data_IF_534119369820
#
_entry.id   IF_534119369820
#
_cell.length_a   1.000
_cell.length_b   1.000
_cell.length_c   1.000
_cell.angle_alpha   90.00
_cell.angle_beta   90.00
_cell.angle_gamma   90.00
#
_symmetry.space_group_name_H-M   'P 1'
#
loop_
_entity.id
_entity.type
_entity.pdbx_description
1 polymer ?
#
# COMPACT_ATOMS: atom_id res chain seq x y z
N UNK A 1 22.06 12.12 71.41
CA UNK A 1 23.40 11.06 71.09
C UNK A 1 23.02 10.34 69.55
N UNK A 2 23.19 11.02 68.20
CA UNK A 2 22.63 10.28 67.31
C UNK A 2 24.07 9.05 67.00
N UNK A 3 23.20 8.16 66.59
CA UNK A 3 24.50 7.00 66.70
C UNK A 3 24.67 6.77 65.03
N UNK A 4 26.24 6.98 64.84
CA UNK A 4 26.63 7.49 63.73
C UNK A 4 26.03 6.09 62.99
N UNK A 5 25.91 5.20 62.98
CA UNK A 5 25.78 3.62 62.67
C UNK A 5 24.63 3.63 61.31
N UNK A 6 23.29 4.86 62.02
CA UNK A 6 22.61 4.89 61.09
C UNK A 6 22.63 5.82 59.53
N UNK A 7 23.48 6.46 60.40
CA UNK A 7 24.26 7.68 58.82
C UNK A 7 24.80 6.51 57.87
N UNK A 8 25.57 5.77 57.82
CA UNK A 8 26.01 4.92 56.73
C UNK A 8 25.11 3.97 56.24
N UNK A 9 24.33 3.53 57.15
CA UNK A 9 22.83 2.62 56.27
C UNK A 9 22.46 4.12 55.65
N UNK A 10 21.88 4.88 56.02
CA UNK A 10 20.91 5.91 54.52
C UNK A 10 22.10 6.16 53.77
N UNK A 11 23.24 6.69 53.82
CA UNK A 11 24.55 7.06 52.41
C UNK A 11 23.86 5.19 51.77
N UNK A 12 24.37 4.29 52.09
CA UNK A 12 24.42 2.81 51.56
C UNK A 12 23.12 2.99 50.62
N UNK A 13 22.22 3.34 51.56
CA UNK A 13 20.65 3.34 51.02
C UNK A 13 20.12 4.05 49.74
N UNK A 14 20.33 5.40 50.26
CA UNK A 14 20.50 6.51 48.67
C UNK A 14 21.26 6.01 47.60
N UNK A 15 22.79 5.91 47.82
CA UNK A 15 23.70 5.45 46.71
C UNK A 15 23.14 4.41 45.90
N UNK A 16 22.28 3.31 46.79
CA UNK A 16 21.88 1.93 46.01
C UNK A 16 20.41 2.82 44.96
N UNK A 17 19.88 3.40 45.49
CA UNK A 17 18.55 3.98 44.60
C UNK A 17 19.20 5.10 43.88
N UNK A 18 19.84 5.36 43.74
CA UNK A 18 20.52 6.49 42.51
C UNK A 18 20.99 5.34 41.46
N UNK A 19 21.68 4.42 41.89
CA UNK A 19 22.31 3.78 41.34
C UNK A 19 21.17 2.71 40.28
N UNK A 20 20.38 2.29 40.93
CA UNK A 20 18.96 1.77 40.42
C UNK A 20 18.34 2.77 39.12
N UNK A 21 17.81 4.25 40.07
CA UNK A 21 17.27 4.89 39.18
C UNK A 21 17.74 4.46 37.76
N UNK A 22 19.73 5.15 37.76
CA UNK A 22 20.53 5.35 36.42
C UNK A 22 20.27 3.86 35.95
N UNK A 23 20.07 2.63 36.15
CA UNK A 23 20.41 1.32 35.54
C UNK A 23 19.22 1.26 34.58
N UNK A 24 17.92 1.75 35.59
CA UNK A 24 16.58 2.01 34.58
C UNK A 24 16.27 3.02 33.96
N UNK A 25 17.15 4.20 34.05
CA UNK A 25 17.14 5.41 32.95
C UNK A 25 17.83 4.86 31.50
N UNK A 26 19.15 4.18 31.84
CA UNK A 26 19.54 3.63 30.78
C UNK A 26 19.28 2.61 29.76
N UNK A 27 18.71 1.49 30.45
CA UNK A 27 17.79 0.17 30.16
C UNK A 27 16.84 1.22 29.12
N UNK A 28 16.12 2.13 29.79
CA UNK A 28 15.24 2.62 28.90
C UNK A 28 15.80 3.50 27.77
N UNK A 29 16.85 4.23 27.87
CA UNK A 29 17.45 4.86 26.33
C UNK A 29 17.84 4.21 25.47
N UNK A 30 18.77 3.14 25.91
CA UNK A 30 19.07 2.06 24.92
C UNK A 30 17.76 1.27 24.45
N UNK A 31 17.24 1.20 25.05
CA UNK A 31 15.68 0.66 24.15
C UNK A 31 14.79 1.71 23.21
N UNK A 32 14.79 2.84 23.37
CA UNK A 32 14.15 4.04 22.73
C UNK A 32 15.60 4.42 21.49
N UNK A 33 16.84 4.48 21.99
CA UNK A 33 17.65 4.29 20.90
C UNK A 33 17.93 3.34 19.90
N UNK A 34 17.37 1.46 20.44
CA UNK A 34 17.84 0.11 19.45
C UNK A 34 16.22 0.58 18.81
N UNK A 35 15.03 1.33 19.36
CA UNK A 35 13.75 1.91 18.25
C UNK A 35 14.14 2.48 17.57
N UNK A 36 14.61 3.83 17.37
CA UNK A 36 15.25 4.92 17.00
C UNK A 36 16.08 4.73 15.85
N UNK A 37 17.22 3.40 15.83
CA UNK A 37 17.78 2.63 14.89
C UNK A 37 17.48 1.88 14.21
N UNK A 38 16.10 0.88 14.75
CA UNK A 38 15.41 0.71 13.82
C UNK A 38 14.20 1.10 12.89
N UNK A 39 13.98 2.32 13.44
CA UNK A 39 12.88 3.17 12.28
C UNK A 39 13.82 3.68 11.66
N UNK A 40 15.42 3.92 11.91
CA UNK A 40 16.08 4.64 11.07
C UNK A 40 16.59 4.03 10.23
N UNK A 41 16.94 2.53 10.26
CA UNK A 41 17.08 1.68 9.69
C UNK A 41 15.95 1.07 8.19
N UNK A 42 14.34 1.08 8.91
CA UNK A 42 13.36 1.08 7.83
C UNK A 42 13.41 2.42 7.38
N UNK A 43 13.36 3.84 7.76
CA UNK A 43 13.26 4.86 7.33
C UNK A 43 14.16 4.72 5.72
N UNK A 44 16.07 4.51 6.53
CA UNK A 44 17.11 4.20 4.51
C UNK A 44 16.45 3.20 3.93
N UNK A 45 15.70 2.10 4.54
CA UNK A 45 15.57 1.05 3.47
C UNK A 45 14.07 1.65 2.46
N UNK A 46 13.38 2.67 3.02
CA UNK A 46 12.43 3.03 2.45
C UNK A 46 12.87 4.27 1.50
N UNK A 47 13.16 5.03 1.88
CA UNK A 47 14.10 5.85 0.80
C UNK A 47 15.38 4.99 0.25
N UNK A 48 15.91 4.15 0.31
CA UNK A 48 16.15 3.58 -0.89
C UNK A 48 15.54 2.57 -1.64
N UNK A 49 14.47 2.23 -1.16
CA UNK A 49 13.33 1.84 -2.15
C UNK A 49 12.72 3.08 -3.30
N UNK A 50 12.84 4.10 -2.48
CA UNK A 50 12.47 5.47 -2.82
C UNK A 50 13.32 6.21 -4.02
N UNK A 51 14.64 5.76 -4.01
CA UNK A 51 15.83 6.19 -4.77
C UNK A 51 15.64 5.69 -5.83
N UNK A 52 14.91 4.47 -6.01
CA UNK A 52 14.80 3.34 -6.85
C UNK A 52 13.79 3.72 -7.97
N UNK A 53 13.03 4.27 -7.67
CA UNK A 53 12.00 5.03 -8.34
C UNK A 53 12.09 5.69 -9.80
N UNK A 54 11.68 5.13 -10.65
CA UNK A 54 11.53 6.46 -11.64
C UNK A 54 10.70 7.15 -10.95
N UNK A 55 11.05 8.60 -11.29
CA UNK A 55 10.09 9.88 -10.74
C UNK A 55 9.16 9.92 -11.83
N UNK A 56 7.98 9.46 -11.11
CA UNK A 56 6.85 9.79 -12.42
C UNK A 56 6.69 8.18 -13.36
N UNK A 57 5.72 7.96 -14.18
CA UNK A 57 5.53 7.28 -15.41
C UNK A 57 5.72 8.54 -15.93
N UNK A 58 7.13 9.20 -16.60
CA UNK A 58 7.55 10.26 -17.67
C UNK A 58 6.68 9.54 -18.46
N UNK A 59 6.38 10.29 -19.88
CA UNK A 59 5.78 10.03 -20.57
C UNK A 59 6.45 8.61 -21.35
N UNK A 60 5.71 7.63 -21.71
CA UNK A 60 6.86 6.16 -22.30
C UNK A 60 6.05 6.67 -23.74
N UNK A 61 6.82 7.89 -24.11
CA UNK A 61 6.35 8.02 -25.79
C UNK A 61 7.19 6.91 -26.62
N UNK A 62 6.84 6.10 -27.21
CA UNK A 62 7.46 5.11 -28.06
C UNK A 62 7.91 3.44 -27.43
N UNK A 63 7.24 3.18 -26.14
CA UNK A 63 7.70 1.78 -25.93
C UNK A 63 6.60 1.16 -26.26
N UNK A 64 7.20 0.07 -26.26
CA UNK A 64 6.59 -1.21 -26.30
C UNK A 64 5.10 -1.29 -25.89
N UNK A 65 3.75 -1.46 -25.82
CA UNK A 65 2.85 -1.71 -25.22
C UNK A 65 2.82 -2.72 -24.05
N UNK A 66 3.44 -3.50 -24.37
CA UNK A 66 3.18 -4.68 -23.49
C UNK A 66 4.41 -4.54 -22.30
N UNK A 67 5.58 -3.75 -23.13
CA UNK A 67 6.20 -3.52 -21.95
C UNK A 67 6.22 -2.42 -20.84
N UNK A 68 5.12 -1.50 -21.50
CA UNK A 68 4.63 -0.74 -20.52
C UNK A 68 3.48 -1.15 -19.46
N UNK A 69 2.52 -2.10 -20.14
CA UNK A 69 1.81 -2.80 -18.91
C UNK A 69 2.21 -3.38 -18.09
N UNK A 70 3.08 -3.94 -18.39
CA UNK A 70 3.74 -4.79 -17.32
C UNK A 70 4.96 -3.96 -16.45
N UNK A 71 5.33 -2.55 -16.91
CA UNK A 71 5.69 -1.62 -15.72
C UNK A 71 4.83 -1.24 -14.75
N UNK A 72 3.46 -0.82 -15.54
CA UNK A 72 2.25 -0.59 -14.31
C UNK A 72 2.00 -1.94 -13.52
N UNK A 73 1.13 -2.17 -14.25
CA UNK A 73 1.42 -4.17 -13.24
C UNK A 73 2.60 -4.41 -12.05
N UNK A 74 3.42 -4.24 -12.06
CA UNK A 74 4.79 -3.91 -11.72
C UNK A 74 4.71 -2.69 -10.22
N UNK A 75 4.45 -1.59 -10.55
CA UNK A 75 3.81 -0.76 -9.30
C UNK A 75 2.90 -0.94 -8.75
N UNK A 76 1.81 -1.18 -9.28
CA UNK A 76 0.45 -1.83 -9.02
C UNK A 76 1.00 -2.69 -7.53
N UNK A 77 1.75 -3.51 -8.22
CA UNK A 77 2.07 -5.15 -7.53
C UNK A 77 2.91 -4.66 -5.95
N UNK A 78 4.02 -3.36 -6.33
CA UNK A 78 4.56 -2.91 -5.57
C UNK A 78 4.03 -1.81 -4.23
N UNK A 79 2.55 -1.09 -4.88
CA UNK A 79 1.81 -0.57 -3.73
C UNK A 79 0.93 -1.33 -3.19
N UNK A 80 0.28 -2.52 -3.75
CA UNK A 80 -0.18 -3.66 -2.77
C UNK A 80 0.70 -4.20 -1.98
N UNK A 81 2.00 -4.33 -2.30
CA UNK A 81 3.00 -5.29 -0.77
C UNK A 81 3.09 -3.84 0.28
N UNK A 82 2.71 -2.73 0.23
CA UNK A 82 3.52 -1.75 1.11
C UNK A 82 1.89 -1.18 2.16
N UNK A 83 1.09 -2.40 2.64
CA UNK A 83 0.26 -2.18 3.63
C UNK A 83 -1.20 -1.19 3.70
N UNK A 84 -1.61 -1.50 2.34
CA UNK A 84 -2.81 -0.86 2.00
C UNK A 84 -3.80 -0.75 2.77
N UNK A 85 -4.65 -0.15 3.21
CA UNK A 85 -5.82 -0.01 4.76
C UNK A 85 -6.67 0.84 4.33
N UNK A 86 -7.04 1.10 3.20
CA UNK A 86 -8.48 1.55 2.58
C UNK A 86 -8.66 1.39 0.94
N UNK A 87 -9.77 0.99 0.36
CA UNK A 87 -9.99 1.09 -0.98
C UNK A 87 -10.99 1.09 -1.26
N UNK A 88 -11.52 1.95 -2.56
CA UNK A 88 -13.02 2.84 -2.32
C UNK A 88 -12.72 2.09 -3.98
N UNK A 89 -14.59 1.98 -4.18
CA UNK A 89 -14.30 1.29 -5.79
C UNK A 89 -15.91 2.79 -6.01
N UNK A 90 -16.00 3.47 -7.18
CA UNK A 90 -16.83 4.86 -7.48
C UNK A 90 -17.75 5.38 -6.06
N UNK A 91 -16.53 5.31 -5.45
CA UNK A 91 -16.80 6.47 -4.43
C UNK A 91 -17.68 5.42 -2.67
N UNK A 92 -17.71 4.00 -3.15
CA UNK A 92 -17.74 3.11 -1.80
C UNK A 92 -16.84 2.52 -1.55
N UNK A 93 -16.94 2.10 -0.14
CA UNK A 93 -15.67 1.56 0.77
C UNK A 93 -16.04 -0.19 0.03
N UNK A 94 -14.95 -0.76 -0.52
CA UNK A 94 -14.65 -2.62 -0.37
C UNK A 94 -13.97 -2.77 0.30
N UNK A 95 -13.89 -4.04 0.50
CA UNK A 95 -13.18 -4.57 1.23
C UNK A 95 -11.34 -4.40 0.75
N UNK A 96 -10.94 -4.15 1.28
CA UNK A 96 -9.45 -4.09 0.57
C UNK A 96 -8.76 -5.31 0.74
N UNK A 97 -8.73 -6.09 1.65
CA UNK A 97 -8.44 -7.52 1.19
C UNK A 97 -8.49 -8.37 0.23
N UNK A 98 -9.82 -8.07 -0.10
CA UNK A 98 -10.12 -8.85 -0.90
C UNK A 98 -10.00 -8.18 -2.56
N UNK A 99 -10.38 -6.80 -2.31
CA UNK A 99 -9.77 -6.45 -3.76
C UNK A 99 -8.18 -6.26 -4.16
N UNK A 100 -7.51 -6.71 -3.38
CA UNK A 100 -5.87 -6.95 -3.54
C UNK A 100 -6.01 -8.05 -3.67
N UNK A 101 -6.61 -9.59 -3.30
CA UNK A 101 -6.44 -10.64 -3.66
C UNK A 101 -7.04 -10.63 -4.99
N UNK A 102 -8.02 -10.20 -5.42
CA UNK A 102 -8.59 -10.01 -6.72
C UNK A 102 -7.39 -9.22 -7.62
N UNK A 103 -6.91 -8.38 -7.55
CA UNK A 103 -5.72 -7.54 -8.42
C UNK A 103 -4.28 -8.06 -8.44
N UNK A 104 -3.93 -9.15 -7.24
CA UNK A 104 -2.39 -9.68 -7.54
C UNK A 104 -3.24 -11.12 -8.55
N UNK A 105 -4.17 -11.00 -8.84
CA UNK A 105 -4.36 -12.29 -9.47
C UNK A 105 -4.57 -11.91 -11.23
N UNK A 106 -4.08 -10.78 -11.54
CA UNK A 106 -4.16 -9.79 -12.61
C UNK A 106 -3.68 -10.81 -13.54
N UNK A 107 -4.24 -11.29 -14.79
CA UNK A 107 -4.09 -12.11 -16.19
C UNK A 107 -3.42 -10.93 -17.19
N UNK A 108 -2.22 -10.95 -17.65
CA UNK A 108 -2.34 -10.24 -18.77
C UNK A 108 -3.09 -10.72 -20.36
N UNK A 109 -3.90 -9.91 -20.86
CA UNK A 109 -5.17 -10.46 -22.11
C UNK A 109 -4.04 -10.97 -23.33
N UNK A 110 -4.41 -11.82 -23.76
CA UNK A 110 -3.82 -12.32 -25.41
C UNK A 110 -4.10 -11.43 -26.46
N UNK A 111 -4.77 -10.55 -26.06
CA UNK A 111 -5.66 -9.50 -27.25
C UNK A 111 -5.90 -8.41 -26.58
N UNK A 112 -5.58 -7.35 -26.96
CA UNK A 112 -5.92 -5.96 -26.44
C UNK A 112 -7.48 -5.82 -26.47
N UNK A 113 -7.98 -5.00 -25.23
CA UNK A 113 -9.09 -4.68 -24.88
C UNK A 113 -9.57 -3.05 -25.00
N UNK A 114 -10.13 -2.58 -25.81
CA UNK A 114 -10.35 -1.07 -25.86
C UNK A 114 -11.23 -1.00 -24.99
N UNK A 115 -11.22 0.40 -24.29
CA UNK A 115 -12.17 0.82 -23.49
C UNK A 115 -13.77 1.38 -23.96
N UNK A 116 -14.36 0.26 -23.89
CA UNK A 116 -16.13 0.68 -24.50
C UNK A 116 -17.02 0.53 -23.68
N UNK A 117 -16.66 0.47 -22.41
CA UNK A 117 -18.15 0.97 -21.13
C UNK A 117 -17.17 2.52 -20.26
N UNK A 118 -18.32 2.81 -19.24
CA UNK A 118 -17.76 3.86 -18.40
C UNK A 118 -17.15 2.86 -17.18
N UNK A 119 -16.07 3.28 -17.18
CA UNK A 119 -14.86 2.65 -16.15
C UNK A 119 -15.86 2.76 -14.24
N UNK A 120 -15.83 2.17 -13.66
CA UNK A 120 -15.61 2.27 -12.22
C UNK A 120 -13.91 2.71 -11.74
N UNK A 121 -14.25 3.89 -11.58
CA UNK A 121 -12.66 4.50 -10.42
C UNK A 121 -12.70 3.84 -9.25
N UNK A 122 -11.86 2.97 -9.42
CA UNK A 122 -11.14 2.53 -8.01
C UNK A 122 -9.76 3.12 -7.38
N UNK A 123 -10.14 3.07 -6.39
CA UNK A 123 -9.06 3.90 -5.06
C UNK A 123 -8.12 3.05 -4.24
N UNK A 124 -7.11 2.87 -3.92
CA UNK A 124 -6.22 2.26 -3.12
C UNK A 124 -5.31 3.18 -2.10
N UNK A 125 -5.77 3.21 -1.14
CA UNK A 125 -4.80 4.18 -0.63
C UNK A 125 -3.64 3.34 0.57
N UNK A 126 -2.73 3.34 0.56
CA UNK A 126 -1.41 2.83 1.44
C UNK A 126 -1.06 3.79 2.45
N UNK A 127 0.09 3.44 2.71
CA UNK A 127 0.87 4.57 3.80
C UNK A 127 2.10 5.23 2.98
N UNK A 128 2.10 5.21 1.74
CA UNK A 128 3.31 5.26 1.09
C UNK A 128 2.34 6.50 -0.42
N UNK A 129 1.06 6.29 -0.52
CA UNK A 129 0.79 6.93 -1.41
C UNK A 129 -0.69 6.31 -1.35
N UNK A 130 -1.55 6.71 -3.09
CA UNK A 130 -2.74 6.48 -3.61
C UNK A 130 -2.58 5.81 -4.50
N UNK A 131 -2.85 4.64 -5.13
CA UNK A 131 -3.27 4.23 -6.59
C UNK A 131 -4.57 4.91 -6.78
N UNK A 132 -4.53 5.25 -8.70
CA UNK A 132 -5.41 5.06 -8.92
C UNK A 132 -6.19 4.20 -9.80
N UNK A 133 -7.05 3.55 -10.12
CA UNK A 133 -7.40 2.36 -11.26
C UNK A 133 -8.62 2.70 -11.85
N UNK A 134 -9.06 2.31 -13.07
CA UNK A 134 -10.03 2.30 -14.13
C UNK A 134 -10.74 0.83 -13.91
N UNK A 135 -11.20 0.53 -13.50
CA UNK A 135 -12.18 -1.01 -13.66
C UNK A 135 -13.48 -0.87 -14.78
N UNK A 136 -13.23 -1.89 -16.04
CA UNK A 136 -14.32 -1.80 -16.74
C UNK A 136 -14.80 -3.77 -16.96
N UNK A 137 -15.80 -3.21 -16.69
CA UNK A 137 -16.45 -4.80 -16.86
C UNK A 137 -16.31 -5.26 -18.69
N UNK A 138 -16.32 -6.23 -18.68
CA UNK A 138 -16.44 -7.25 -20.07
C UNK A 138 -17.68 -7.61 -20.14
N UNK A 139 -18.30 -7.19 -21.68
CA UNK A 139 -19.35 -6.81 -21.99
C UNK A 139 -19.92 -8.66 -22.10
N UNK A 140 -19.29 -9.50 -22.29
CA UNK A 140 -19.26 -10.91 -22.85
C UNK A 140 -19.24 -11.83 -20.88
N UNK A 141 -18.75 -11.65 -20.20
CA UNK A 141 -18.22 -11.97 -19.16
C UNK A 141 -18.64 -11.13 -17.77
N UNK A 142 -19.97 -11.03 -16.63
CA UNK A 142 -20.21 -10.01 -15.42
C UNK A 142 -18.90 -9.85 -14.58
N UNK A 143 -17.86 -11.02 -14.61
CA UNK A 143 -17.17 -11.22 -13.69
C UNK A 143 -16.16 -10.90 -13.63
N UNK A 144 -15.66 -10.49 -15.30
CA UNK A 144 -14.25 -10.01 -15.75
C UNK A 144 -14.55 -8.89 -15.74
N UNK A 145 -13.34 -7.92 -15.30
CA UNK A 145 -13.25 -6.54 -14.78
C UNK A 145 -11.88 -6.56 -15.74
N UNK A 146 -11.50 -5.64 -16.96
CA UNK A 146 -10.45 -4.82 -17.45
C UNK A 146 -10.10 -3.56 -16.30
N UNK A 147 -8.41 -3.53 -16.27
CA UNK A 147 -7.71 -2.97 -15.14
C UNK A 147 -7.02 -2.40 -15.82
N UNK A 148 -7.21 -1.14 -15.95
CA UNK A 148 -6.74 0.37 -16.57
C UNK A 148 -5.85 1.06 -15.86
N UNK A 149 -4.79 2.20 -16.24
CA UNK A 149 -4.24 3.00 -15.19
C UNK A 149 -4.06 3.95 -15.71
N UNK A 150 -4.96 5.44 -15.22
CA UNK A 150 -5.32 6.64 -16.01
C UNK A 150 -4.10 7.41 -16.16
N UNK A 151 -3.06 7.15 -15.05
CA UNK A 151 -1.62 8.11 -15.46
C UNK A 151 -1.14 7.27 -16.12
N UNK A 152 -1.22 6.62 -17.34
CA UNK A 152 -0.57 5.90 -18.07
C UNK A 152 -1.36 6.04 -19.52
N UNK A 153 -0.94 6.87 -20.43
CA UNK A 153 -1.35 6.96 -21.89
C UNK A 153 -1.76 5.78 -22.60
N UNK A 154 -0.69 4.89 -22.51
CA UNK A 154 -0.75 3.76 -23.41
C UNK A 154 -2.02 3.02 -23.08
N UNK A 155 -2.35 2.74 -21.76
CA UNK A 155 -3.53 1.90 -20.96
C UNK A 155 -4.87 2.87 -21.08
N UNK A 156 -4.62 4.35 -21.29
CA UNK A 156 -5.99 4.70 -21.92
C UNK A 156 -6.49 4.00 -23.55
N UNK A 157 -5.53 3.31 -24.07
CA UNK A 157 -5.92 2.44 -25.32
C UNK A 157 -6.37 0.71 -25.15
N UNK A 158 -5.01 0.55 -24.15
CA UNK A 158 -5.22 -0.56 -23.86
C UNK A 158 -4.85 -1.63 -22.33
N UNK A 159 -6.16 -2.56 -22.11
CA UNK A 159 -6.23 -2.77 -20.88
C UNK A 159 -4.97 -3.11 -20.17
N UNK A 160 -4.09 -3.25 -18.76
CA UNK A 160 -3.18 -3.65 -18.12
C UNK A 160 -3.05 -5.24 -17.96
N UNK A 161 -4.47 -5.70 -17.94
CA UNK A 161 -4.69 -7.00 -18.04
C UNK A 161 -6.46 -7.12 -17.50
N UNK A 162 -7.12 -8.02 -17.06
CA UNK A 162 -8.50 -8.35 -16.34
C UNK A 162 -7.76 -9.35 -15.39
N UNK A 163 -8.82 -9.10 -14.31
CA UNK A 163 -9.15 -9.44 -13.24
C UNK A 163 -10.48 -10.47 -12.97
N UNK A 164 -10.84 -11.76 -12.36
CA UNK A 164 -12.20 -12.42 -11.94
C UNK A 164 -12.57 -11.94 -10.90
N UNK A 165 -13.52 -11.03 -10.62
CA UNK A 165 -14.40 -10.66 -9.00
C UNK A 165 -15.49 -10.59 -9.38
N UNK A 166 -16.31 -11.41 -7.93
CA UNK A 166 -17.87 -10.73 -7.74
C UNK A 166 -17.78 -9.78 -6.72
N UNK A 167 -16.33 -9.16 -6.13
CA UNK A 167 -16.58 -8.09 -5.05
C UNK A 167 -17.62 -6.69 -5.76
N UNK A 168 -17.21 -6.73 -6.98
CA UNK A 168 -17.89 -5.49 -7.78
C UNK A 168 -19.37 -5.68 -8.00
N UNK A 169 -20.23 -7.18 -7.90
CA UNK A 169 -21.32 -7.21 -8.48
C UNK A 169 -22.38 -6.36 -7.86
N UNK A 170 -22.12 -5.69 -6.79
CA UNK A 170 -22.96 -4.58 -6.05
C UNK A 170 -22.91 -3.16 -6.51
N UNK A 171 -21.74 -3.48 -7.93
CA UNK A 171 -21.72 -1.42 -8.06
C UNK A 171 -23.10 -1.65 -9.79
N UNK A 172 -23.57 -2.91 -9.90
CA UNK A 172 -24.46 -3.17 -11.06
C UNK A 172 -25.46 -2.24 -11.25
N UNK A 173 -25.44 -1.36 -12.19
CA UNK A 173 -26.76 -0.69 -12.27
C UNK A 173 -28.26 -1.88 -12.50
N UNK A 174 -29.19 -1.88 -11.75
CA UNK A 174 -30.37 -2.44 -11.89
C UNK A 174 -30.76 -2.43 -13.65
N UNK A 175 -30.75 -3.27 -14.06
CA UNK A 175 -31.56 -3.30 -15.08
C UNK A 175 -32.59 -2.77 -15.23
N UNK A 176 -32.69 -1.89 -16.47
CA UNK A 176 -33.76 -1.25 -16.77
C UNK A 176 -34.96 -2.29 -16.98
N UNK A 177 -36.24 -2.10 -16.57
CA UNK A 177 -37.08 -3.29 -16.99
C UNK A 177 -37.66 -3.09 -18.08
N UNK A 178 -37.42 -3.93 -18.85
CA UNK A 178 -37.75 -4.09 -20.51
C UNK A 178 -39.41 -3.67 -20.58
N UNK A 179 -39.35 -2.30 -20.87
CA UNK A 179 -41.13 -2.30 -21.14
C UNK A 179 -41.59 -3.08 -22.04
#
# INVERSE_FOLDING_TARGET
>A
MFSFDNLGAVITTVLSLVALLFFVSAGYNLHLRRKAERAAAAARDADKLDSLRPVGLKPYEGADPQGVAWAARREIMRVLARKPHSAVVNGEHVDVAALIADLSTLRYPATPHPHAQTPLKAFVATAVGQINLWLERDPEDRRTYWVFHPGLESTRATALGFVKTDLLDAFEPEPEPVA
#
